data_IF_305893326264
#
_entry.id   IF_305893326264
#
_cell.length_a   1.000
_cell.length_b   1.000
_cell.length_c   1.000
_cell.angle_alpha   90.00
_cell.angle_beta   90.00
_cell.angle_gamma   90.00
#
_symmetry.space_group_name_H-M   'P 1'
#
loop_
_entity.id
_entity.type
_entity.pdbx_description
1 polymer ?
#
# COMPACT_ATOMS: atom_id res chain seq x y z
N UNK A 1 17.98 1.27 -5.68
CA UNK A 1 17.41 0.25 -5.08
C UNK A 1 15.95 0.85 -4.90
N UNK A 2 14.94 1.15 -5.57
CA UNK A 2 13.73 2.01 -5.37
C UNK A 2 12.45 1.42 -4.50
N UNK A 3 12.92 2.53 -3.08
CA UNK A 3 12.23 2.26 -2.00
C UNK A 3 10.65 2.37 -2.52
N UNK A 4 9.81 1.19 -2.82
CA UNK A 4 8.39 2.01 -3.44
C UNK A 4 7.22 2.33 -2.22
N UNK A 5 7.49 3.42 -1.94
CA UNK A 5 6.68 4.14 -0.92
C UNK A 5 5.71 4.04 -1.77
N UNK A 6 4.26 4.10 -0.67
CA UNK A 6 3.26 3.65 -1.39
C UNK A 6 2.39 4.16 -0.73
N UNK A 7 1.38 4.83 -0.88
CA UNK A 7 0.81 6.14 -0.49
C UNK A 7 -0.84 5.55 0.08
N UNK A 8 -0.84 4.71 1.42
CA UNK A 8 -2.44 4.44 1.59
C UNK A 8 -2.81 5.07 2.84
N UNK A 9 -4.03 5.01 2.41
CA UNK A 9 -4.91 5.79 3.30
C UNK A 9 -5.20 4.46 4.56
N UNK A 10 -4.88 4.82 5.91
CA UNK A 10 -4.45 4.33 7.06
C UNK A 10 -6.37 4.52 7.72
N UNK A 11 -6.78 3.10 7.93
CA UNK A 11 -8.05 3.54 8.24
C UNK A 11 -8.16 4.00 9.57
N UNK A 12 -6.93 3.67 10.90
CA UNK A 12 -7.12 4.06 11.91
C UNK A 12 -6.16 5.61 12.40
N UNK A 13 -5.42 5.68 11.12
CA UNK A 13 -4.47 7.11 11.19
C UNK A 13 -5.70 8.32 10.35
N UNK A 14 -6.92 7.51 9.38
CA UNK A 14 -7.60 8.06 9.10
C UNK A 14 -7.03 9.65 8.15
N UNK A 15 -5.90 9.28 7.95
CA UNK A 15 -5.16 10.07 6.98
C UNK A 15 -4.39 8.73 5.73
N UNK A 16 -3.90 9.87 4.72
CA UNK A 16 -2.97 9.09 3.69
C UNK A 16 -1.25 9.00 4.32
N UNK A 17 -1.01 8.02 4.16
CA UNK A 17 0.68 8.00 5.48
C UNK A 17 1.23 7.61 3.38
N UNK A 18 2.53 7.52 3.59
CA UNK A 18 3.87 6.69 3.14
C UNK A 18 4.10 5.42 3.65
N UNK A 19 3.77 4.03 3.12
CA UNK A 19 3.74 3.07 3.78
C UNK A 19 4.70 2.45 2.71
N UNK A 20 6.12 1.86 3.73
CA UNK A 20 6.75 0.66 2.63
C UNK A 20 6.14 -0.57 2.75
N UNK A 21 5.79 -0.63 1.65
CA UNK A 21 4.85 -2.07 0.88
C UNK A 21 5.88 -2.67 -0.31
N UNK A 22 5.01 -3.83 -0.86
CA UNK A 22 5.17 -4.71 -1.83
C UNK A 22 3.90 -4.64 -2.78
N UNK A 23 4.14 -4.23 -4.06
CA UNK A 23 3.22 -4.66 -4.86
C UNK A 23 3.07 -5.52 -5.54
N UNK A 24 2.29 -6.90 -5.47
CA UNK A 24 1.43 -7.40 -5.74
C UNK A 24 0.45 -7.46 -7.22
N UNK A 25 0.65 -8.49 -8.37
CA UNK A 25 0.19 -8.17 -9.40
C UNK A 25 -1.04 -8.84 -9.15
N UNK A 26 -2.18 -9.13 -9.03
CA UNK A 26 -2.85 -10.08 -9.05
C UNK A 26 -3.19 -10.91 -10.47
N UNK A 27 -3.36 -12.12 -10.57
CA UNK A 27 -3.95 -12.92 -11.47
C UNK A 27 -4.45 -12.35 -13.47
N UNK A 28 -5.48 -11.52 -12.56
CA UNK A 28 -6.31 -10.02 -13.74
C UNK A 28 -5.75 -9.44 -13.94
N UNK A 29 -4.60 -8.88 -14.04
CA UNK A 29 -3.54 -7.59 -14.00
C UNK A 29 -3.18 -6.46 -13.06
N UNK A 30 -4.63 -6.48 -11.99
CA UNK A 30 -4.53 -5.52 -11.27
C UNK A 30 -3.31 -5.40 -10.16
N UNK A 31 -2.67 -4.09 -9.82
CA UNK A 31 -1.65 -3.87 -9.33
C UNK A 31 -2.02 -3.70 -7.99
N UNK A 32 -1.80 -3.75 -6.47
CA UNK A 32 -2.06 -4.11 -5.27
C UNK A 32 -1.00 -3.57 -4.94
N UNK A 33 -0.84 -2.95 -3.38
CA UNK A 33 0.35 -2.72 -2.77
C UNK A 33 -0.34 -2.76 -1.19
N UNK A 34 0.63 -3.75 -0.75
CA UNK A 34 0.59 -3.88 0.42
C UNK A 34 1.23 -4.42 1.47
N UNK A 35 1.18 -3.28 2.80
CA UNK A 35 2.12 -3.45 3.25
C UNK A 35 1.93 -2.58 4.91
N UNK A 36 2.56 -3.01 6.09
CA UNK A 36 2.23 -2.15 7.53
C UNK A 36 2.28 -0.96 7.59
N UNK A 37 1.39 -0.14 8.69
CA UNK A 37 1.21 1.19 8.88
C UNK A 37 2.11 1.42 9.61
N UNK A 38 3.23 2.49 9.37
CA UNK A 38 4.21 3.02 10.21
C UNK A 38 4.03 3.03 11.43
N UNK A 39 2.73 4.11 11.60
CA UNK A 39 2.07 4.45 13.16
C UNK A 39 1.33 3.62 13.66
N UNK A 40 1.11 2.82 13.21
CA UNK A 40 -0.28 2.03 13.74
C UNK A 40 -0.34 0.44 13.65
N UNK A 41 0.87 -0.08 13.07
CA UNK A 41 1.38 -1.16 12.53
C UNK A 41 0.55 -2.02 11.68
N UNK A 42 -0.93 -1.70 11.66
CA UNK A 42 -1.87 -1.90 11.03
C UNK A 42 -1.82 -2.03 9.33
N UNK A 43 -2.03 -3.37 8.34
CA UNK A 43 -1.75 -3.73 7.34
C UNK A 43 -2.31 -2.80 6.29
N UNK A 44 -1.83 -1.87 5.70
CA UNK A 44 -2.68 -1.17 4.73
C UNK A 44 -2.49 -1.64 3.63
N UNK A 45 -3.56 -1.53 2.46
CA UNK A 45 -3.89 -2.40 1.32
C UNK A 45 -4.31 -1.18 0.36
N UNK A 46 -3.37 -0.66 -0.67
CA UNK A 46 -3.28 -0.19 -1.99
C UNK A 46 -4.02 -0.25 -3.18
N UNK A 47 -4.66 -0.18 -3.74
CA UNK A 47 -5.06 -1.14 -4.95
C UNK A 47 -4.66 0.05 -5.77
N UNK A 48 -3.64 0.39 -6.31
CA UNK A 48 -3.35 1.19 -7.75
C UNK A 48 -3.93 1.09 -8.96
N UNK A 49 -4.78 0.91 -9.18
CA UNK A 49 -5.62 0.22 -9.88
C UNK A 49 -4.88 -0.10 -11.31
N UNK A 50 -5.39 -0.13 -12.59
CA UNK A 50 -4.99 -1.06 -13.94
C UNK A 50 -3.44 -0.38 -14.59
N UNK A 51 -2.73 -1.63 -14.74
CA UNK A 51 -1.61 -0.90 -15.97
C UNK A 51 -1.77 -0.33 -16.82
#
# INVERSE_FOLDING_TARGET
MAEEKYNGYCVKCKEKRDFTGKVEISKTGMRMAKGPCPVCGTTVNRILGKA
#
